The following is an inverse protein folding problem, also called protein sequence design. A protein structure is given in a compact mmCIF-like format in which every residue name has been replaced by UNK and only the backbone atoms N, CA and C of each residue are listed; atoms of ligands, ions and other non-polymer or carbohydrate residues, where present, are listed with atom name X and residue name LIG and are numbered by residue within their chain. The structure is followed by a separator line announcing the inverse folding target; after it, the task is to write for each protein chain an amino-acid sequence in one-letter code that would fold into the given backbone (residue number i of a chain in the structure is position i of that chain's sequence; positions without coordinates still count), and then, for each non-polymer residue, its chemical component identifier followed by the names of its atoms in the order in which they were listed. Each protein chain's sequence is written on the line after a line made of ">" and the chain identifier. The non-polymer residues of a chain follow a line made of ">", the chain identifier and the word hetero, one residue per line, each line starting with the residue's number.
data_IF_222306265706
#
_entry.id   IF_222306265706
#
_cell.length_a   1.000
_cell.length_b   1.000
_cell.length_c   1.000
_cell.angle_alpha   90.00
_cell.angle_beta   90.00
_cell.angle_gamma   90.00
#
_symmetry.space_group_name_H-M   'P 1'
#
loop_
_entity.id
_entity.type
_entity.pdbx_description
1 polymer ?
#
# COMPACT_ATOMS: atom_id res chain seq x y z
N UNK A 1 -1.17 9.87 -16.58
CA UNK A 1 0.46 8.66 -17.22
C UNK A 1 1.06 7.63 -17.25
N UNK A 2 1.08 6.77 -18.26
CA UNK A 2 1.33 5.45 -18.18
C UNK A 2 2.88 5.55 -18.68
N UNK A 3 3.39 4.54 -18.48
CA UNK A 3 5.08 4.51 -18.30
C UNK A 3 5.04 2.93 -18.83
N UNK A 4 6.45 2.80 -19.59
CA UNK A 4 7.15 1.84 -19.73
C UNK A 4 8.07 1.27 -18.96
N UNK A 5 8.08 0.48 -18.34
CA UNK A 5 8.95 0.39 -17.17
C UNK A 5 10.35 -0.56 -17.52
N UNK A 6 10.19 -1.26 -18.88
CA UNK A 6 11.25 -2.19 -19.24
C UNK A 6 12.24 -0.98 -19.97
N UNK A 7 11.64 -0.04 -20.95
CA UNK A 7 12.26 1.20 -21.28
C UNK A 7 12.92 2.93 -20.67
N UNK A 8 12.06 2.28 -19.73
CA UNK A 8 12.14 3.46 -18.75
C UNK A 8 11.93 4.61 -19.22
N UNK A 9 10.75 4.94 -19.63
CA UNK A 9 9.84 5.90 -20.86
C UNK A 9 8.76 6.36 -20.33
N UNK A 10 8.08 7.55 -20.13
CA UNK A 10 6.81 7.97 -20.36
C UNK A 10 6.50 7.39 -21.66
N UNK A 11 4.98 6.58 -21.96
CA UNK A 11 4.62 5.83 -23.23
C UNK A 11 3.26 7.10 -23.61
N UNK A 12 2.83 7.74 -22.26
CA UNK A 12 1.72 8.58 -22.53
C UNK A 12 1.22 9.46 -21.58
N UNK A 13 1.13 10.72 -21.68
CA UNK A 13 -0.12 11.48 -21.05
C UNK A 13 -1.32 11.90 -20.78
N UNK A 14 -2.25 10.99 -20.40
CA UNK A 14 -3.78 11.31 -20.83
C UNK A 14 -4.34 12.80 -19.77
N UNK A 15 -5.04 12.99 -20.91
CA UNK A 15 -6.14 14.71 -20.33
C UNK A 15 -6.89 14.36 -19.48
N UNK A 16 -7.23 12.98 -18.97
CA UNK A 16 -7.89 12.30 -17.91
C UNK A 16 -8.02 11.03 -17.14
N UNK A 17 -7.82 11.28 -16.22
CA UNK A 17 -7.74 9.99 -15.41
C UNK A 17 -9.22 8.99 -15.46
N UNK A 18 -10.40 9.15 -16.48
CA UNK A 18 -11.35 8.80 -16.41
C UNK A 18 -11.14 7.23 -16.65
N UNK A 19 -11.96 6.11 -16.28
CA UNK A 19 -11.65 4.85 -16.70
C UNK A 19 -11.97 4.89 -18.69
N UNK A 20 -12.59 5.43 -19.37
CA UNK A 20 -13.19 5.26 -20.52
C UNK A 20 -12.59 6.35 -21.23
N UNK A 21 -11.26 7.07 -20.89
CA UNK A 21 -10.47 7.74 -21.40
C UNK A 21 -9.43 6.87 -21.14
N UNK A 22 -8.71 5.85 -20.18
CA UNK A 22 -8.14 5.35 -20.34
C UNK A 22 -8.06 3.94 -20.92
N UNK A 23 -9.87 3.42 -21.14
CA UNK A 23 -9.94 2.21 -22.07
C UNK A 23 -9.32 2.53 -23.20
N UNK A 24 -9.73 3.76 -23.91
CA UNK A 24 -9.86 4.32 -25.28
C UNK A 24 -8.49 4.24 -25.84
N UNK A 25 -7.12 4.76 -25.18
CA UNK A 25 -6.12 4.99 -25.59
C UNK A 25 -5.76 3.51 -25.18
N UNK A 26 -5.88 2.63 -24.22
CA UNK A 26 -4.87 1.68 -24.60
C UNK A 26 -5.68 0.74 -25.55
N UNK A 27 -6.86 1.00 -26.01
CA UNK A 27 -7.75 0.15 -27.05
C UNK A 27 -6.46 0.32 -28.54
N UNK A 28 -6.54 1.58 -28.47
CA UNK A 28 -6.28 1.97 -29.85
C UNK A 28 -4.52 1.97 -30.11
N UNK A 29 -3.43 1.91 -29.05
CA UNK A 29 -2.54 1.29 -28.75
C UNK A 29 -2.40 0.00 -28.96
N UNK A 30 -3.27 -1.26 -28.19
CA UNK A 30 -2.92 -2.65 -28.22
C UNK A 30 -3.69 -2.49 -29.99
N UNK A 31 -4.43 -2.18 -30.86
CA UNK A 31 -5.14 -1.99 -32.10
C UNK A 31 -3.59 -1.68 -32.87
N UNK A 32 -3.03 -1.00 -32.96
CA UNK A 32 -1.62 -0.44 -33.55
C UNK A 32 -0.90 -1.46 -33.56
N UNK A 33 -0.54 -2.60 -32.24
CA UNK A 33 0.32 -3.48 -32.59
C UNK A 33 1.03 -3.34 -31.73
N UNK A 34 0.98 -1.94 -30.91
CA UNK A 34 2.20 -1.18 -29.79
C UNK A 34 2.27 -1.92 -28.40
N UNK A 35 0.98 -2.58 -27.65
CA UNK A 35 1.14 -3.49 -26.84
C UNK A 35 1.16 -4.85 -26.85
N UNK A 36 1.06 -5.25 -27.97
CA UNK A 36 1.62 -6.87 -28.08
C UNK A 36 2.44 -7.66 -27.32
N UNK A 37 3.44 -6.58 -26.32
CA UNK A 37 4.14 -7.72 -25.77
C UNK A 37 3.94 -7.36 -24.03
N UNK A 38 3.06 -6.30 -23.93
CA UNK A 38 2.93 -6.58 -22.56
C UNK A 38 2.61 -7.41 -22.23
N UNK A 39 2.64 -7.92 -20.82
CA UNK A 39 2.54 -9.24 -19.94
C UNK A 39 2.67 -8.92 -18.56
N UNK A 40 2.52 -7.60 -18.03
CA UNK A 40 2.24 -7.14 -16.83
C UNK A 40 2.29 -5.73 -16.69
N UNK A 41 1.15 -5.18 -15.98
CA UNK A 41 0.75 -3.62 -15.92
C UNK A 41 0.78 -3.56 -14.28
N UNK A 42 1.60 -2.63 -13.73
CA UNK A 42 1.19 -2.04 -12.73
C UNK A 42 0.12 -0.99 -12.25
N UNK A 43 -0.58 -0.89 -11.14
CA UNK A 43 -1.33 0.21 -11.45
C UNK A 43 -1.21 0.59 -9.44
N UNK A 44 -2.05 1.64 -9.29
CA UNK A 44 -2.07 2.55 -7.71
C UNK A 44 -3.58 1.72 -7.39
N UNK A 45 -4.13 1.91 -6.53
CA UNK A 45 -5.42 1.03 -5.84
C UNK A 45 -6.70 1.77 -6.89
N UNK A 46 -6.50 2.58 -7.23
CA UNK A 46 -7.67 3.39 -8.14
C UNK A 46 -8.22 1.88 -8.94
N UNK A 47 -9.80 1.78 -8.64
CA UNK A 47 -10.68 0.97 -9.42
C UNK A 47 -10.80 1.23 -10.59
N UNK A 48 -11.05 2.62 -11.42
CA UNK A 48 -10.54 2.82 -12.50
C UNK A 48 -9.60 2.41 -13.70
N UNK A 49 -8.31 1.99 -12.77
CA UNK A 49 -7.06 2.15 -13.67
C UNK A 49 -6.77 0.31 -13.57
N UNK A 50 -7.40 -0.35 -12.59
CA UNK A 50 -7.20 -1.52 -12.54
C UNK A 50 -8.30 -2.33 -13.55
N UNK A 51 -9.90 -1.58 -13.53
CA UNK A 51 -10.81 -2.39 -14.18
C UNK A 51 -10.67 -1.62 -15.92
N UNK A 52 -10.17 -0.45 -16.12
CA UNK A 52 -9.17 -0.39 -17.72
C UNK A 52 -8.30 -1.37 -18.29
N UNK A 53 -7.42 -1.74 -16.72
CA UNK A 53 -6.37 -2.44 -17.46
C UNK A 53 -7.23 -4.07 -17.61
N UNK A 54 -7.89 -4.55 -16.88
CA UNK A 54 -8.75 -6.01 -17.26
C UNK A 54 -9.46 -5.62 -18.68
N UNK A 55 -10.27 -4.56 -19.15
CA UNK A 55 -11.23 -4.13 -20.03
C UNK A 55 -10.42 -5.18 -21.26
N UNK A 56 -9.38 -4.24 -21.33
CA UNK A 56 -8.24 -4.37 -22.01
C UNK A 56 -7.58 -5.31 -22.34
N UNK A 57 -6.66 -5.71 -21.32
CA UNK A 57 -5.86 -6.79 -21.57
C UNK A 57 -6.43 -8.14 -21.28
N UNK A 58 -7.50 -8.32 -20.33
CA UNK A 58 -7.57 -9.43 -20.30
C UNK A 58 -7.37 -10.12 -18.98
N UNK A 59 -7.27 -11.79 -19.11
CA UNK A 59 -7.05 -12.74 -18.23
C UNK A 59 -5.33 -12.52 -18.65
N UNK A 60 -4.83 -12.15 -19.80
CA UNK A 60 -3.70 -12.85 -20.37
C UNK A 60 -2.72 -11.89 -19.72
N UNK A 61 -2.92 -11.02 -19.48
CA UNK A 61 -1.45 -9.78 -18.83
C UNK A 61 -1.86 -9.83 -17.02
N UNK A 62 -0.72 -10.30 -16.37
CA UNK A 62 -0.68 -9.79 -15.06
C UNK A 62 -0.75 -8.51 -14.39
N UNK A 63 -1.75 -8.79 -13.44
CA UNK A 63 -2.29 -7.11 -13.05
C UNK A 63 -1.63 -7.24 -11.61
N UNK A 64 -0.90 -5.87 -11.20
CA UNK A 64 -0.36 -5.97 -10.01
C UNK A 64 -0.26 -4.52 -9.14
N UNK A 65 -0.83 -4.72 -8.41
CA UNK A 65 -0.71 -3.11 -7.24
C UNK A 65 0.56 -2.69 -7.03
N UNK A 66 0.75 -1.75 -7.06
CA UNK A 66 2.03 -0.98 -6.74
C UNK A 66 2.09 -0.87 -5.21
N UNK A 67 3.42 -1.79 -4.84
CA UNK A 67 3.33 -1.69 -3.52
C UNK A 67 3.52 -0.81 -2.32
N UNK A 68 4.70 0.43 -3.30
CA UNK A 68 4.36 1.98 -2.54
C UNK A 68 2.84 2.48 -2.15
N UNK A 69 2.25 2.47 -3.03
CA UNK A 69 0.86 3.17 -2.94
C UNK A 69 0.02 2.51 -1.58
N UNK A 70 0.25 0.59 -1.81
CA UNK A 70 -0.37 0.16 -0.66
C UNK A 70 0.10 0.92 1.00
N UNK A 71 1.44 0.61 1.03
CA UNK A 71 1.85 1.31 2.18
C UNK A 71 1.83 2.76 2.44
N UNK A 72 1.83 3.53 1.70
CA UNK A 72 0.93 4.87 1.44
C UNK A 72 -0.14 4.85 2.10
N UNK A 73 -1.23 4.38 1.49
CA UNK A 73 -2.60 4.20 2.09
C UNK A 73 -2.43 3.69 3.33
N UNK A 74 -1.43 2.63 3.93
CA UNK A 74 -1.15 2.12 5.58
C UNK A 74 -0.94 3.15 6.10
N UNK A 75 0.18 4.29 5.68
CA UNK A 75 0.99 5.28 6.24
C UNK A 75 0.06 6.01 6.81
N UNK A 76 -1.28 6.54 5.69
CA UNK A 76 -2.12 7.29 6.34
C UNK A 76 -3.28 7.17 7.26
N UNK A 77 -3.68 5.61 7.41
CA UNK A 77 -4.27 5.31 8.33
C UNK A 77 -3.95 5.54 9.85
N UNK A 78 -2.38 4.42 9.91
CA UNK A 78 -1.49 4.99 11.22
C UNK A 78 -1.50 6.66 11.51
N UNK A 79 -1.09 7.71 10.57
CA UNK A 79 -1.45 9.04 10.88
C UNK A 79 -2.77 9.49 11.21
N UNK A 80 -3.51 9.08 10.56
CA UNK A 80 -4.82 9.38 11.06
C UNK A 80 -5.58 9.39 12.44
N UNK A 81 -4.99 7.63 13.02
CA UNK A 81 -5.06 7.09 13.98
C UNK A 81 -4.32 7.73 15.39
N UNK A 82 -2.71 7.94 14.69
CA UNK A 82 -2.10 8.63 15.81
C UNK A 82 -2.98 10.41 16.14
N UNK A 83 -3.29 11.00 15.50
CA UNK A 83 -4.33 12.28 15.90
C UNK A 83 -5.34 12.13 15.80
N UNK A 84 -5.78 11.06 16.11
CA UNK A 84 -7.42 10.27 17.12
C UNK A 84 -7.07 10.45 17.97
N UNK A 85 -5.80 9.54 18.38
CA UNK A 85 -5.55 9.50 19.45
C UNK A 85 -5.10 10.41 20.66
N UNK A 86 -4.39 11.33 19.84
CA UNK A 86 -3.28 12.48 20.24
C UNK A 86 -4.56 13.46 20.57
N UNK A 87 -5.55 13.04 20.26
CA UNK A 87 -7.03 14.64 20.54
C UNK A 87 -7.50 14.18 21.73
N UNK A 88 -7.72 12.63 21.92
CA UNK A 88 -8.15 11.95 23.57
C UNK A 88 -7.45 12.01 24.76
N UNK A 89 -5.63 12.02 24.47
CA UNK A 89 -5.37 12.44 25.32
C UNK A 89 -5.63 13.61 26.47
N UNK A 90 -4.98 13.04 27.80
CA UNK A 90 -4.55 14.55 28.16
C UNK A 90 -3.49 15.68 27.64
N UNK A 91 -3.26 16.75 28.09
CA UNK A 91 -2.33 17.51 27.44
C UNK A 91 -0.68 17.23 27.18
N UNK A 92 -0.61 16.68 29.21
CA UNK A 92 0.67 16.23 28.91
C UNK A 92 1.54 15.32 28.27
N UNK A 93 0.30 14.05 27.79
CA UNK A 93 0.34 13.03 27.19
C UNK A 93 0.47 13.67 25.53
N UNK A 94 -0.40 14.49 25.10
CA UNK A 94 -0.55 14.84 24.00
C UNK A 94 0.70 15.61 23.05
N UNK A 95 1.26 16.15 24.21
CA UNK A 95 2.70 16.66 24.09
C UNK A 95 3.91 16.08 23.64
N UNK A 96 3.70 14.40 24.08
CA UNK A 96 4.66 13.55 23.95
C UNK A 96 4.92 13.22 22.76
N UNK A 97 3.55 13.14 22.04
CA UNK A 97 3.17 12.72 20.74
C UNK A 97 3.29 13.45 19.77
N UNK A 98 3.65 14.95 20.19
CA UNK A 98 4.06 16.03 19.32
C UNK A 98 5.23 16.00 18.56
N UNK A 99 4.91 16.15 17.33
CA UNK A 99 6.83 16.21 16.51
C UNK A 99 7.08 14.40 16.33
N UNK A 100 6.10 13.74 16.87
CA UNK A 100 6.77 12.01 17.00
C UNK A 100 6.04 11.69 15.16
N UNK A 101 5.71 12.20 14.20
CA UNK A 101 5.07 11.34 13.16
C UNK A 101 6.03 10.55 12.60
N UNK A 102 6.92 11.08 12.36
CA UNK A 102 8.16 10.83 11.93
C UNK A 102 9.19 9.08 12.15
N UNK A 103 8.64 9.13 13.77
CA UNK A 103 9.30 8.04 13.98
C UNK A 103 8.56 6.67 14.13
N UNK A 104 7.46 6.69 13.98
CA UNK A 104 6.42 5.79 13.81
C UNK A 104 6.40 5.48 11.94
N UNK A 105 6.64 5.99 11.22
CA UNK A 105 6.38 6.11 9.47
C UNK A 105 7.69 5.77 9.54
N UNK A 106 9.35 6.21 9.66
CA UNK A 106 10.60 5.94 9.73
C UNK A 106 10.74 4.29 9.97
N UNK A 107 11.32 2.95 8.71
CA UNK A 107 11.80 2.04 8.94
C UNK A 107 12.61 2.03 9.77
N UNK A 108 12.52 1.31 10.68
CA UNK A 108 13.79 0.78 11.65
C UNK A 108 15.14 0.97 11.81
N UNK A 109 15.51 0.08 10.36
CA UNK A 109 16.90 0.00 9.71
C UNK A 109 17.51 2.03 8.91
N UNK A 110 16.56 2.69 9.24
CA UNK A 110 17.17 4.21 9.00
C UNK A 110 17.05 5.03 10.15
N UNK A 111 16.40 4.44 11.13
CA UNK A 111 16.34 5.68 12.70
C UNK A 111 18.03 5.20 13.18
N UNK A 112 17.90 6.93 13.84
CA UNK A 112 19.54 6.69 14.35
C UNK A 112 19.18 6.48 15.53
N UNK A 113 20.18 6.04 16.87
CA UNK A 113 19.98 5.34 18.08
C UNK A 113 19.42 5.94 19.32
N UNK A 114 19.22 7.47 18.71
CA UNK A 114 18.18 7.95 19.66
C UNK A 114 16.79 8.48 19.46
N UNK A 115 16.19 8.40 18.13
CA UNK A 115 15.71 7.79 17.52
C UNK A 115 14.32 7.02 17.81
N UNK A 116 15.48 5.39 18.02
CA UNK A 116 14.92 4.10 18.29
C UNK A 116 14.67 4.12 19.79
N UNK A 117 15.67 4.54 20.72
CA UNK A 117 15.06 4.61 22.05
C UNK A 117 13.80 5.34 22.19
N UNK A 118 14.14 6.78 21.91
CA UNK A 118 12.78 7.47 21.56
C UNK A 118 11.36 6.51 21.33
N UNK A 119 11.33 6.28 20.08
CA UNK A 119 10.45 5.12 19.75
C UNK A 119 10.20 4.20 20.78
N UNK A 120 11.21 3.71 21.29
CA UNK A 120 10.80 2.61 21.88
C UNK A 120 10.04 3.09 23.43
N UNK A 121 10.48 3.82 24.00
CA UNK A 121 9.79 4.83 25.01
C UNK A 121 8.30 5.33 24.16
N UNK A 122 7.58 5.67 23.54
CA UNK A 122 6.63 5.77 22.67
C UNK A 122 5.60 4.86 22.82
N UNK A 123 6.33 4.01 22.03
CA UNK A 123 5.39 2.36 22.22
C UNK A 123 5.19 2.18 23.49
N UNK A 124 5.82 2.07 24.65
CA UNK A 124 5.61 1.51 25.96
C UNK A 124 4.47 2.21 26.24
N UNK A 125 4.51 3.92 26.07
CA UNK A 125 3.32 4.95 26.35
C UNK A 125 2.02 4.47 25.90
N UNK A 126 2.16 4.42 24.26
CA UNK A 126 1.35 4.14 23.47
C UNK A 126 0.79 3.23 22.75
N UNK A 127 0.31 1.73 23.40
CA UNK A 127 0.58 0.52 23.04
C UNK A 127 -0.37 0.61 22.15
N UNK A 128 -1.73 1.25 21.65
CA UNK A 128 -2.29 1.35 20.53
C UNK A 128 -1.79 1.46 18.83
N UNK A 129 -1.08 2.74 19.50
CA UNK A 129 -0.08 3.43 18.16
C UNK A 129 1.07 2.26 17.78
N UNK A 130 2.13 1.64 19.24
CA UNK A 130 2.89 0.85 18.79
C UNK A 130 2.50 -0.79 18.16
N UNK A 131 1.00 -1.13 18.07
CA UNK A 131 0.31 -2.20 17.26
C UNK A 131 0.31 -1.76 15.81
N UNK A 132 -0.03 -0.19 15.90
CA UNK A 132 -0.37 -0.23 14.54
C UNK A 132 0.85 0.14 13.69
N UNK A 133 1.90 0.30 14.33
CA UNK A 133 3.63 0.33 13.42
C UNK A 133 3.80 -0.97 13.58
N UNK A 134 3.49 -1.55 14.43
CA UNK A 134 4.39 -2.96 14.34
C UNK A 134 3.33 -3.85 13.37
N UNK A 135 2.18 -3.56 13.09
CA UNK A 135 1.57 -4.03 11.71
C UNK A 135 1.40 -3.75 10.51
N UNK A 136 2.27 -2.14 10.70
CA UNK A 136 2.91 -1.71 9.47
C UNK A 136 3.95 -2.23 8.78
N UNK A 137 4.90 -2.41 10.26
CA UNK A 137 5.96 -3.64 9.44
C UNK A 137 6.62 -4.89 9.22
N UNK A 138 4.71 -5.42 9.79
CA UNK A 138 4.81 -6.60 9.30
C UNK A 138 4.45 -6.82 7.75
N UNK A 139 3.57 -5.92 7.02
CA UNK A 139 3.35 -6.00 5.90
C UNK A 139 4.42 -5.27 5.03
N UNK A 140 5.55 -4.47 5.58
CA UNK A 140 6.37 -4.42 5.23
C UNK A 140 7.41 -5.14 4.55
N UNK A 141 7.58 -6.02 5.86
CA UNK A 141 8.54 -7.32 5.93
C UNK A 141 7.98 -8.60 4.68
N UNK A 142 6.61 -8.50 4.61
CA UNK A 142 6.14 -9.45 3.91
C UNK A 142 6.26 -9.10 2.28
N UNK A 143 6.32 -7.57 1.66
CA UNK A 143 6.61 -7.11 0.76
C UNK A 143 7.64 -7.50 0.24
N UNK A 144 8.62 -7.64 1.45
CA UNK A 144 10.00 -7.62 0.63
C UNK A 144 10.55 -8.91 0.92
N UNK A 145 9.73 -9.71 1.39
CA UNK A 145 10.12 -11.34 1.71
C UNK A 145 10.55 -12.05 0.07
N UNK A 146 12.00 -11.97 -0.28
CA UNK A 146 12.03 -12.70 -1.53
C UNK A 146 11.79 -14.09 -1.47
N UNK A 147 11.30 -15.03 -0.45
CA UNK A 147 10.76 -16.60 -0.49
C UNK A 147 9.12 -16.40 -1.08
N UNK A 148 9.16 -15.55 -1.40
CA UNK A 148 7.02 -15.59 -1.60
C UNK A 148 7.83 -15.57 -3.55
N UNK A 149 7.61 -16.61 -3.73
CA UNK A 149 8.28 -16.93 -5.08
C UNK A 149 6.97 -17.03 -6.04
N UNK A 150 5.62 -17.23 -5.36
CA UNK A 150 4.02 -17.69 -6.09
C UNK A 150 3.33 -16.70 -5.43
N UNK A 151 2.42 -16.07 -6.86
CA UNK A 151 1.10 -15.81 -5.95
C UNK A 151 0.42 -16.36 -4.84
N UNK A 152 0.07 -17.89 -4.77
CA UNK A 152 -0.73 -18.42 -3.72
C UNK A 152 -0.37 -18.16 -2.60
N UNK A 153 1.54 -18.70 -2.65
CA UNK A 153 2.54 -17.99 -1.56
C UNK A 153 2.02 -16.64 -0.61
N UNK A 154 2.26 -15.70 -1.71
CA UNK A 154 1.76 -14.47 -1.27
C UNK A 154 0.27 -14.22 -0.97
N UNK A 155 -0.62 -14.82 -1.97
CA UNK A 155 -1.82 -14.61 -0.71
C UNK A 155 -2.05 -15.15 0.25
N UNK A 156 -1.80 -16.55 0.55
CA UNK A 156 -1.82 -17.21 1.60
C UNK A 156 -0.94 -16.18 3.04
N UNK A 157 -0.36 -15.61 2.83
CA UNK A 157 0.77 -14.75 3.83
C UNK A 157 0.12 -13.16 3.86
N UNK A 158 -0.62 -13.07 2.88
CA UNK A 158 -1.64 -11.50 3.17
C UNK A 158 -3.13 -11.70 3.85
N UNK A 159 -3.53 -13.22 3.52
CA UNK A 159 -4.33 -13.47 4.52
C UNK A 159 -4.07 -13.68 5.62
N UNK A 160 -2.71 -14.22 6.27
CA UNK A 160 -2.54 -14.35 7.68
C UNK A 160 -2.13 -12.91 8.79
N UNK A 161 -2.04 -12.23 7.65
CA UNK A 161 -1.55 -10.31 7.96
C UNK A 161 -3.35 -10.04 7.89
N UNK A 162 -3.79 -10.61 7.52
CA UNK A 162 -5.37 -9.58 7.35
C UNK A 162 -5.76 -10.08 8.43
N UNK A 163 -5.95 -11.40 9.10
CA UNK A 163 -6.55 -11.67 9.93
C UNK A 163 -5.59 -11.66 11.51
N UNK A 164 -4.52 -11.55 11.29
CA UNK A 164 -4.01 -10.95 12.89
C UNK A 164 -3.69 -9.42 13.21
N UNK A 165 -3.92 -8.53 11.69
CA UNK A 165 -4.64 -7.22 11.25
C UNK A 165 -6.15 -6.89 12.19
N UNK A 166 -6.92 -7.28 11.35
CA UNK A 166 -8.46 -7.63 12.22
C UNK A 166 -8.27 -7.99 13.75
N UNK A 167 -7.77 -8.58 14.07
CA UNK A 167 -7.83 -9.51 15.99
C UNK A 167 -7.38 -8.06 16.78
N UNK A 168 -6.67 -7.08 16.32
CA UNK A 168 -6.96 -5.77 16.91
C UNK A 168 -7.78 -5.22 17.29
N UNK A 169 -8.87 -4.93 16.47
CA UNK A 169 -10.17 -4.08 16.61
C UNK A 169 -9.95 -2.56 16.03
N UNK A 170 -8.47 -2.13 15.43
CA UNK A 170 -8.77 -0.95 15.08
C UNK A 170 -9.75 -0.27 13.99
N UNK A 171 -10.36 0.59 13.93
CA UNK A 171 -11.29 0.82 12.77
C UNK A 171 -10.50 1.97 11.62
N UNK A 172 -9.16 2.40 11.97
CA UNK A 172 -8.35 3.04 11.02
C UNK A 172 -8.26 1.65 10.08
N UNK A 173 -7.34 0.33 11.06
CA UNK A 173 -6.76 -0.69 10.15
C UNK A 173 -7.97 -1.61 9.38
N UNK A 174 -9.16 -1.65 9.91
CA UNK A 174 -10.16 -2.63 9.80
C UNK A 174 -10.46 -2.40 8.01
N UNK A 175 -10.86 -0.77 8.07
CA UNK A 175 -11.10 -0.09 6.72
C UNK A 175 -9.80 -0.57 5.41
N UNK A 176 -8.43 -0.56 6.18
CA UNK A 176 -7.40 -0.87 5.37
C UNK A 176 -7.75 -2.12 4.72
N UNK A 177 -7.26 -3.03 5.75
CA UNK A 177 -8.18 -4.80 5.48
C UNK A 177 -9.02 -4.93 4.48
N UNK A 178 -10.13 -3.59 4.62
CA UNK A 178 -11.46 -3.88 3.61
C UNK A 178 -11.07 -3.47 2.36
N UNK A 179 -9.82 -3.11 2.05
CA UNK A 179 -9.13 -2.18 0.43
C UNK A 179 -8.48 -3.40 0.31
N UNK A 180 -7.88 -4.19 0.62
CA UNK A 180 -6.64 -5.23 0.30
C UNK A 180 -7.65 -6.09 0.32
N UNK A 181 -8.12 -6.60 1.01
CA UNK A 181 -9.04 -8.02 0.77
C UNK A 181 -9.83 -7.94 -0.96
N UNK A 182 -10.20 -6.79 -1.18
CA UNK A 182 -10.75 -6.20 -2.37
C UNK A 182 -10.10 -7.02 -3.67
N UNK A 183 -8.86 -6.61 -3.65
CA UNK A 183 -7.23 -6.47 -4.51
C UNK A 183 -6.51 -7.59 -3.94
N UNK A 184 -6.73 -8.77 -3.60
CA UNK A 184 -5.85 -9.41 -2.61
C UNK A 184 -5.09 -10.36 -3.93
N UNK A 185 -5.85 -10.77 -5.01
CA UNK A 185 -5.31 -10.92 -6.28
C UNK A 185 -4.45 -10.37 -7.06
N UNK A 186 -4.71 -9.14 -7.02
CA UNK A 186 -3.50 -8.15 -7.76
C UNK A 186 -2.30 -8.10 -6.56
N UNK A 187 -2.84 -7.99 -5.10
CA UNK A 187 -1.46 -7.40 -4.70
C UNK A 187 -0.62 -8.79 -4.48
N UNK A 188 -0.93 -10.03 -4.47
CA UNK A 188 0.08 -11.40 -4.18
C UNK A 188 0.87 -11.64 -5.52
N UNK A 189 0.35 -11.14 -6.84
CA UNK A 189 1.01 -11.15 -8.14
C UNK A 189 2.40 -10.22 -7.39
#
# INVERSE_FOLDING_TARGET
>A
MIVDHTNRRVWDVLESREKAVVVTDLRESQESGLLAHVVEVTSDMWDGDVEAARDVFGPAVTLTIDRFHVMKNLQNRLTAARREIQRDLPESEARELKGSRWLWLTNPENLAEEQRQRLAELKSQFPRLAQLADQREALRQLFDDRSLTTAAAGSARLTDWLTAARAWGLAALNKFCDTLERRQDTIAN
#
